data_IF_638758620976
#
_entry.id   IF_638758620976
#
_cell.length_a   1.000
_cell.length_b   1.000
_cell.length_c   1.000
_cell.angle_alpha   90.00
_cell.angle_beta   90.00
_cell.angle_gamma   90.00
#
_symmetry.space_group_name_H-M   'P 1'
#
loop_
_entity.id
_entity.type
_entity.pdbx_description
1 polymer ?
#
# COMPACT_ATOMS: atom_id res chain seq x y z
N UNK A 1 -45.62 24.63 -5.72
CA UNK A 1 -45.77 23.89 -4.56
C UNK A 1 -45.25 22.37 -5.03
N UNK A 2 -44.71 21.99 -4.03
CA UNK A 2 -44.01 20.42 -3.41
C UNK A 2 -44.84 19.27 -4.85
N UNK A 3 -44.04 18.28 -5.19
CA UNK A 3 -43.26 16.84 -4.58
C UNK A 3 -42.50 16.61 -5.40
N UNK A 4 -41.12 16.37 -4.21
CA UNK A 4 -40.61 15.21 -4.76
C UNK A 4 -41.07 13.53 -5.00
N UNK A 5 -40.75 13.01 -5.84
CA UNK A 5 -41.18 11.40 -5.66
C UNK A 5 -39.21 10.83 -6.11
N UNK A 6 -38.39 10.55 -5.00
CA UNK A 6 -37.44 9.86 -5.63
C UNK A 6 -38.06 8.33 -5.34
N UNK A 7 -37.84 7.51 -6.58
CA UNK A 7 -37.35 5.55 -6.09
C UNK A 7 -36.73 5.04 -7.29
N UNK A 8 -35.85 4.71 -6.06
CA UNK A 8 -34.81 4.06 -6.64
C UNK A 8 -34.82 2.76 -7.02
N UNK A 9 -34.66 2.06 -8.46
CA UNK A 9 -34.51 0.53 -8.96
C UNK A 9 -34.03 0.68 -10.38
N UNK A 10 -32.70 0.17 -10.70
CA UNK A 10 -32.68 -1.42 -10.62
C UNK A 10 -31.15 -1.70 -10.90
N UNK A 11 -30.70 -2.89 -9.92
CA UNK A 11 -29.60 -3.49 -9.85
C UNK A 11 -29.92 -4.23 -11.21
N UNK A 12 -29.03 -3.82 -12.19
CA UNK A 12 -29.10 -4.68 -13.57
C UNK A 12 -27.94 -5.75 -13.17
N UNK A 13 -28.30 -7.31 -12.49
CA UNK A 13 -28.44 -8.40 -13.20
C UNK A 13 -27.35 -8.88 -13.69
N UNK A 14 -25.63 -9.39 -13.20
CA UNK A 14 -25.18 -10.27 -13.83
C UNK A 14 -26.02 -11.40 -14.80
N UNK A 15 -25.74 -11.70 -16.05
CA UNK A 15 -25.37 -12.92 -16.48
C UNK A 15 -25.36 -13.00 -18.31
N UNK A 16 -24.07 -13.42 -18.25
CA UNK A 16 -23.82 -14.10 -19.88
C UNK A 16 -23.09 -15.33 -19.48
N UNK A 17 -23.44 -16.10 -19.81
CA UNK A 17 -22.70 -17.86 -20.30
C UNK A 17 -22.47 -18.11 -21.65
N UNK A 18 -21.23 -18.56 -21.79
CA UNK A 18 -20.62 -19.24 -22.73
C UNK A 18 -19.13 -19.72 -22.69
N UNK A 19 -18.82 -20.77 -21.81
CA UNK A 19 -18.85 -22.21 -22.07
C UNK A 19 -18.22 -22.40 -23.04
N UNK A 20 -17.25 -23.01 -23.29
CA UNK A 20 -16.28 -24.08 -24.40
C UNK A 20 -14.83 -24.42 -23.48
N UNK A 21 -15.12 -25.80 -22.66
CA UNK A 21 -14.91 -27.15 -23.26
C UNK A 21 -13.56 -27.40 -23.59
N UNK A 22 -12.53 -27.68 -22.62
CA UNK A 22 -11.46 -28.66 -22.88
C UNK A 22 -11.01 -29.85 -21.44
N UNK A 23 -11.50 -31.19 -22.31
CA UNK A 23 -11.57 -32.07 -21.38
C UNK A 23 -10.88 -32.20 -20.14
N UNK A 24 -11.50 -33.17 -18.66
CA UNK A 24 -10.63 -34.25 -17.96
C UNK A 24 -9.43 -33.80 -17.21
N UNK A 25 -9.40 -33.27 -16.25
CA UNK A 25 -8.57 -33.08 -15.04
C UNK A 25 -9.12 -33.04 -13.94
N UNK A 26 -9.54 -33.67 -12.83
CA UNK A 26 -10.08 -33.72 -11.74
C UNK A 26 -9.41 -32.43 -10.50
N UNK A 27 -10.01 -31.36 -11.35
CA UNK A 27 -9.66 -30.13 -10.18
C UNK A 27 -11.02 -29.80 -8.45
N UNK A 28 -10.29 -30.11 -8.20
CA UNK A 28 -10.93 -29.98 -6.70
C UNK A 28 -10.88 -28.37 -6.63
N UNK A 29 -12.27 -27.80 -6.53
CA UNK A 29 -12.60 -26.39 -6.43
C UNK A 29 -12.30 -25.90 -4.86
N UNK A 30 -10.90 -25.34 -5.22
CA UNK A 30 -10.29 -24.50 -4.19
C UNK A 30 -10.74 -23.22 -4.26
N UNK A 31 -12.02 -22.68 -3.04
CA UNK A 31 -12.12 -21.27 -3.16
C UNK A 31 -11.56 -20.37 -2.87
N UNK A 32 -11.80 -19.78 -4.18
CA UNK A 32 -10.79 -18.63 -4.79
C UNK A 32 -11.47 -17.18 -3.85
N UNK A 33 -10.70 -17.83 -3.06
CA UNK A 33 -10.20 -16.15 -1.97
C UNK A 33 -9.45 -15.52 -2.74
N UNK A 34 -9.96 -14.33 -3.59
CA UNK A 34 -9.49 -12.96 -4.38
C UNK A 34 -8.39 -12.52 -3.13
N UNK A 35 -7.57 -13.18 -2.90
CA UNK A 35 -6.40 -12.54 -2.05
C UNK A 35 -5.06 -12.16 -3.33
N UNK A 36 -5.27 -10.90 -3.11
CA UNK A 36 -4.92 -10.28 -4.44
C UNK A 36 -3.06 -10.35 -3.91
N UNK A 37 -2.68 -10.57 -4.68
CA UNK A 37 -0.95 -10.96 -4.71
C UNK A 37 -0.35 -9.88 -4.52
N UNK A 38 1.46 -9.96 -3.95
CA UNK A 38 1.72 -8.72 -3.13
C UNK A 38 1.71 -7.68 -4.43
N UNK A 39 1.94 -7.87 -5.70
CA UNK A 39 2.20 -7.24 -7.15
C UNK A 39 1.00 -6.16 -6.91
N UNK A 40 0.07 -6.45 -6.77
CA UNK A 40 -1.43 -6.17 -7.02
C UNK A 40 -1.31 -5.05 -5.69
N UNK A 41 -1.54 -5.27 -4.51
CA UNK A 41 -1.60 -4.82 -3.45
C UNK A 41 -0.77 -3.08 -3.63
N UNK A 42 0.67 -3.66 -3.65
CA UNK A 42 1.59 -2.72 -3.92
C UNK A 42 0.83 -1.66 -5.52
N UNK A 43 0.86 -1.71 -6.31
CA UNK A 43 0.20 -1.15 -7.54
C UNK A 43 -1.14 -0.65 -6.80
N UNK A 44 -2.29 -1.25 -6.41
CA UNK A 44 -3.45 -0.23 -5.96
C UNK A 44 -2.82 0.86 -4.68
N UNK A 45 -1.91 0.47 -3.59
CA UNK A 45 -1.23 1.20 -3.04
C UNK A 45 -0.58 2.73 -3.50
N UNK A 46 0.34 2.33 -4.59
CA UNK A 46 0.87 3.39 -5.58
C UNK A 46 -0.62 4.40 -5.99
N UNK A 47 -1.56 3.88 -6.46
CA UNK A 47 -2.39 4.62 -6.84
C UNK A 47 -3.24 5.79 -5.88
N UNK A 48 -3.50 4.75 -4.90
CA UNK A 48 -3.81 5.74 -3.44
C UNK A 48 -2.87 6.66 -3.21
N UNK A 49 -1.54 6.31 -2.86
CA UNK A 49 -0.23 7.12 -2.53
C UNK A 49 -0.37 8.65 -3.39
N UNK A 50 -0.64 8.36 -4.89
CA UNK A 50 -0.14 9.64 -5.76
C UNK A 50 -1.72 10.45 -6.22
N UNK A 51 -3.19 9.72 -5.58
CA UNK A 51 -4.20 10.58 -5.02
C UNK A 51 -3.73 11.32 -3.82
N UNK A 52 -3.25 10.72 -3.02
CA UNK A 52 -2.93 11.07 -1.93
C UNK A 52 -2.06 12.75 -2.32
N UNK A 53 -1.41 12.86 -2.74
CA UNK A 53 -0.04 14.08 -3.16
C UNK A 53 -0.52 14.95 -4.62
N UNK A 54 -1.96 14.28 -5.06
CA UNK A 54 -2.50 15.41 -5.76
C UNK A 54 -3.90 15.64 -5.54
N UNK A 55 -4.57 15.63 -4.44
CA UNK A 55 -5.98 16.27 -4.12
C UNK A 55 -5.71 17.41 -2.73
N UNK A 56 -6.03 18.08 -3.94
CA UNK A 56 -5.71 19.71 -3.40
C UNK A 56 -6.02 19.87 -2.19
N UNK A 57 -7.21 19.14 -1.35
CA UNK A 57 -8.35 19.17 -0.47
C UNK A 57 -8.38 17.97 0.57
N UNK A 58 -7.36 17.41 0.60
CA UNK A 58 -7.22 16.74 2.17
C UNK A 58 -7.29 16.89 3.38
N UNK A 59 -7.83 17.42 4.07
CA UNK A 59 -7.48 17.20 5.73
C UNK A 59 -6.27 16.84 6.59
N UNK A 60 -5.62 17.14 6.77
CA UNK A 60 -4.34 16.52 7.58
C UNK A 60 -4.84 15.03 8.13
N UNK A 61 -6.32 15.18 8.91
CA UNK A 61 -6.89 13.92 9.24
C UNK A 61 -7.19 13.05 8.60
N UNK A 62 -7.50 13.37 7.61
CA UNK A 62 -7.83 12.50 6.54
C UNK A 62 -6.72 11.68 5.90
N UNK A 63 -5.63 12.48 5.44
CA UNK A 63 -4.18 11.84 5.33
C UNK A 63 -3.96 10.90 5.69
N UNK A 64 -3.64 11.58 7.14
CA UNK A 64 -3.03 10.60 8.83
C UNK A 64 -4.35 9.44 8.79
N UNK A 65 -5.40 9.14 8.42
CA UNK A 65 -6.19 8.11 8.22
C UNK A 65 -5.87 6.66 7.25
N UNK A 66 -5.53 7.65 5.89
CA UNK A 66 -5.58 7.10 4.46
C UNK A 66 -4.04 6.31 4.75
N UNK A 67 -3.34 6.96 5.52
CA UNK A 67 -1.66 6.55 5.50
C UNK A 67 -1.65 5.30 6.61
N UNK A 68 -2.12 5.63 7.70
CA UNK A 68 -2.52 4.37 9.11
C UNK A 68 -3.37 3.49 8.44
N UNK A 69 -4.53 3.49 7.37
CA UNK A 69 -5.60 2.56 7.40
C UNK A 69 -4.82 1.73 5.81
N UNK A 70 -3.84 2.34 4.86
CA UNK A 70 -3.31 1.60 3.95
C UNK A 70 -2.35 1.43 3.33
N UNK A 71 -1.51 1.87 4.23
CA UNK A 71 0.12 2.68 3.57
C UNK A 71 0.67 1.62 4.53
N UNK A 72 0.69 2.17 6.03
CA UNK A 72 1.25 1.12 7.30
C UNK A 72 1.01 -0.56 7.27
N UNK A 73 0.29 -0.35 7.21
CA UNK A 73 0.15 -2.18 7.14
C UNK A 73 0.58 -2.84 6.07
N UNK A 74 1.26 -2.64 5.27
CA UNK A 74 2.31 -2.96 4.04
C UNK A 74 3.64 -3.28 4.70
N UNK A 75 4.57 -2.42 5.85
CA UNK A 75 5.45 -2.02 6.27
C UNK A 75 5.57 -3.23 7.28
N UNK A 76 6.21 -3.89 7.40
CA UNK A 76 6.67 -5.33 8.67
C UNK A 76 7.28 -4.52 9.34
N UNK A 77 6.95 -3.34 10.34
CA UNK A 77 8.13 -2.27 11.09
C UNK A 77 9.18 -3.12 12.17
N UNK A 78 8.40 -4.52 13.13
CA UNK A 78 9.25 -5.73 13.35
C UNK A 78 10.36 -5.99 12.98
N UNK A 79 9.98 -6.63 11.30
CA UNK A 79 11.31 -7.32 10.69
C UNK A 79 12.01 -5.86 10.70
N UNK A 80 11.83 -4.37 9.91
CA UNK A 80 12.76 -3.57 9.78
C UNK A 80 13.91 -3.14 10.62
N UNK A 81 12.90 -3.07 12.11
CA UNK A 81 13.26 -2.79 13.00
C UNK A 81 14.93 -4.07 13.33
N UNK A 82 14.48 -5.28 13.40
CA UNK A 82 15.63 -6.20 13.71
C UNK A 82 16.24 -5.77 12.59
N UNK A 83 16.28 -5.63 11.13
CA UNK A 83 17.51 -5.39 10.37
C UNK A 83 18.43 -4.25 10.78
N UNK A 84 17.49 -3.09 10.92
CA UNK A 84 18.16 -2.11 11.57
C UNK A 84 19.30 -2.39 12.73
N UNK A 85 18.71 -3.02 13.79
CA UNK A 85 19.46 -3.37 15.01
C UNK A 85 20.80 -4.52 14.99
N UNK A 86 20.22 -5.51 13.64
CA UNK A 86 21.09 -6.15 13.66
C UNK A 86 22.87 -5.31 12.74
N UNK A 87 22.37 -4.59 11.80
CA UNK A 87 23.28 -3.86 10.83
C UNK A 87 24.13 -3.24 11.78
N UNK A 88 23.48 -2.33 13.34
CA UNK A 88 24.39 -1.36 14.27
C UNK A 88 24.54 -2.20 15.12
N UNK A 89 24.51 -3.50 15.10
CA UNK A 89 25.22 -4.35 16.20
C UNK A 89 24.53 -3.88 17.55
N UNK A 90 23.92 -3.88 17.69
CA UNK A 90 23.05 -3.42 19.02
C UNK A 90 22.29 -4.41 19.49
N UNK A 91 22.58 -4.91 20.58
CA UNK A 91 21.76 -6.14 21.10
C UNK A 91 20.87 -5.34 22.45
N UNK A 92 19.68 -5.62 22.05
CA UNK A 92 18.14 -5.06 23.21
C UNK A 92 17.62 -5.93 23.42
N UNK A 93 16.84 -5.69 25.10
CA UNK A 93 16.14 -6.26 25.52
C UNK A 93 14.69 -6.62 24.82
N UNK A 94 14.07 -7.29 24.69
CA UNK A 94 12.68 -7.38 24.29
C UNK A 94 11.71 -5.98 24.39
N UNK A 95 11.59 -5.54 25.51
CA UNK A 95 10.70 -4.65 26.34
C UNK A 95 11.65 -3.40 25.60
N UNK A 96 12.28 -3.09 24.98
CA UNK A 96 13.65 -1.95 24.26
C UNK A 96 13.55 -2.12 22.81
N UNK A 97 13.69 -3.34 22.77
CA UNK A 97 12.92 -3.83 21.05
C UNK A 97 11.98 -3.09 20.21
N UNK A 98 10.74 -3.81 21.22
CA UNK A 98 9.71 -3.01 20.81
C UNK A 98 9.19 -1.95 21.11
N UNK A 99 9.74 -0.82 22.16
CA UNK A 99 10.05 0.75 22.47
C UNK A 99 10.86 0.68 20.45
N UNK A 100 11.66 0.33 20.44
CA UNK A 100 12.14 0.79 19.24
C UNK A 100 11.52 0.82 17.79
N UNK A 101 11.06 -0.17 17.69
CA UNK A 101 9.97 -0.70 16.91
C UNK A 101 8.79 -0.04 16.31
N UNK A 102 8.40 0.81 17.48
CA UNK A 102 6.82 1.55 17.85
C UNK A 102 7.50 3.15 17.51
N UNK A 103 8.90 3.64 18.02
CA UNK A 103 9.48 4.95 17.79
C UNK A 103 9.79 5.29 16.68
N UNK A 104 10.50 4.15 15.60
CA UNK A 104 10.40 3.43 14.09
C UNK A 104 9.69 3.96 13.41
N UNK A 105 8.38 3.02 13.66
CA UNK A 105 7.38 3.38 13.14
C UNK A 105 6.46 4.55 13.36
N UNK A 106 6.68 5.85 14.44
CA UNK A 106 5.92 6.66 14.69
C UNK A 106 6.96 7.64 13.36
N UNK A 107 8.07 7.70 13.84
CA UNK A 107 9.16 8.59 12.87
C UNK A 107 9.20 8.25 11.20
N UNK A 108 8.85 7.17 10.64
CA UNK A 108 8.63 6.80 9.67
C UNK A 108 7.26 7.57 9.19
N UNK A 109 6.08 7.29 9.53
CA UNK A 109 4.51 7.71 9.46
C UNK A 109 4.78 9.26 9.29
N UNK A 110 5.20 9.86 10.54
CA UNK A 110 5.35 11.26 11.23
C UNK A 110 5.99 12.10 9.88
N UNK A 111 7.22 11.09 9.19
CA UNK A 111 8.10 11.94 8.03
C UNK A 111 7.18 11.83 7.00
N UNK A 112 6.60 10.57 6.59
CA UNK A 112 5.68 10.11 5.37
C UNK A 112 4.71 11.45 4.86
N UNK A 113 4.37 11.89 6.48
CA UNK A 113 2.60 12.54 6.47
C UNK A 113 3.13 14.24 5.83
N UNK A 114 4.41 14.61 6.80
CA UNK A 114 4.94 15.76 6.31
C UNK A 114 5.53 15.76 5.26
N UNK A 115 6.31 14.64 4.74
CA UNK A 115 6.34 14.89 3.02
C UNK A 115 4.70 14.79 1.84
N UNK A 116 4.19 14.18 2.06
CA UNK A 116 2.74 14.12 1.83
C UNK A 116 2.29 15.37 1.33
N UNK A 117 2.16 16.15 2.42
CA UNK A 117 1.36 17.80 2.98
C UNK A 117 2.52 18.63 2.05
N UNK A 118 4.04 18.18 2.04
CA UNK A 118 4.34 19.44 1.26
C UNK A 118 4.59 19.52 -0.35
N UNK A 119 3.89 17.86 -0.75
CA UNK A 119 4.31 17.72 -1.99
C UNK A 119 2.78 18.22 -2.90
N UNK A 120 2.95 18.99 -3.60
CA UNK A 120 1.42 19.10 -4.75
C UNK A 120 2.15 18.69 -5.86
N UNK A 121 3.04 17.86 -6.02
CA UNK A 121 2.88 17.22 -7.39
C UNK A 121 4.19 16.21 -7.56
N UNK A 122 4.20 15.70 -6.74
CA UNK A 122 5.10 14.33 -6.57
C UNK A 122 4.33 12.79 -7.06
N UNK A 123 4.80 12.19 -7.76
CA UNK A 123 3.97 11.08 -8.00
C UNK A 123 5.06 9.97 -8.21
N UNK A 124 4.46 8.81 -7.94
CA UNK A 124 5.41 7.16 -8.16
C UNK A 124 4.54 6.32 -9.17
N UNK A 125 5.78 6.44 -10.20
CA UNK A 125 5.20 5.58 -11.18
C UNK A 125 6.06 3.94 -10.97
N UNK A 126 4.90 3.24 -11.40
CA UNK A 126 5.28 1.56 -11.13
C UNK A 126 6.12 0.83 -12.54
N UNK A 127 7.17 0.51 -12.27
CA UNK A 127 8.40 0.36 -13.64
C UNK A 127 7.86 -0.98 -13.44
N UNK A 128 8.44 -2.24 -12.74
CA UNK A 128 8.43 -3.77 -12.61
C UNK A 128 8.39 -4.38 -11.19
N UNK A 129 8.29 -5.39 -11.02
CA UNK A 129 8.17 -6.16 -9.80
C UNK A 129 8.48 -7.28 -10.29
N UNK A 130 9.23 -7.91 -9.64
CA UNK A 130 10.18 -9.21 -9.82
C UNK A 130 10.19 -10.28 -8.87
N UNK A 131 9.77 -11.49 -8.66
CA UNK A 131 10.18 -12.31 -7.94
C UNK A 131 11.46 -12.01 -7.93
N UNK A 132 12.66 -13.06 -6.30
CA UNK A 132 13.72 -13.42 -6.18
C UNK A 132 14.01 -14.34 -5.47
N UNK A 133 15.15 -14.97 -5.28
CA UNK A 133 15.20 -16.30 -4.20
C UNK A 133 14.76 -15.74 -2.90
N UNK A 134 14.56 -16.97 -2.05
CA UNK A 134 13.93 -16.65 -0.84
C UNK A 134 12.45 -16.19 -0.69
N UNK A 135 11.46 -16.61 -1.97
CA UNK A 135 9.86 -15.75 -1.61
C UNK A 135 9.87 -14.13 -1.91
N UNK A 136 10.85 -13.65 -1.55
CA UNK A 136 10.97 -12.05 -1.84
C UNK A 136 10.25 -11.05 -3.42
N UNK A 137 10.20 -10.83 -3.53
CA UNK A 137 9.72 -9.36 -4.65
C UNK A 137 10.83 -8.62 -4.39
N UNK A 138 11.58 -7.84 -5.81
CA UNK A 138 11.75 -7.10 -5.96
C UNK A 138 10.99 -5.55 -7.27
N UNK A 139 10.68 -5.07 -6.03
CA UNK A 139 9.64 -3.54 -6.92
C UNK A 139 10.72 -2.65 -6.95
N UNK A 140 10.53 -2.12 -8.39
CA UNK A 140 11.02 -0.50 -9.35
C UNK A 140 10.21 0.39 -9.32
N UNK A 141 10.30 1.47 -9.03
CA UNK A 141 9.70 2.33 -9.17
C UNK A 141 10.20 3.73 -9.52
N UNK A 142 9.71 4.46 -10.02
CA UNK A 142 10.34 5.72 -10.88
C UNK A 142 9.42 7.04 -10.05
N UNK A 143 10.51 7.79 -8.62
CA UNK A 143 9.66 8.97 -8.14
C UNK A 143 9.80 9.90 -9.14
N UNK A 144 8.99 10.77 -9.21
CA UNK A 144 8.60 12.31 -9.64
C UNK A 144 8.42 13.17 -9.22
N UNK A 145 9.21 14.71 -9.04
CA UNK A 145 8.65 15.94 -8.48
C UNK A 145 9.66 15.41 -7.14
N UNK A 146 10.02 14.66 -6.70
CA UNK A 146 11.12 14.54 -5.24
C UNK A 146 12.02 15.20 -5.56
N UNK A 147 12.30 16.46 -4.96
CA UNK A 147 13.98 16.85 -4.77
C UNK A 147 15.08 15.92 -4.56
N UNK A 148 16.23 15.67 -5.27
CA UNK A 148 17.36 14.62 -4.65
C UNK A 148 18.21 15.77 -3.67
N UNK A 149 17.43 16.09 -3.03
CA UNK A 149 18.04 16.41 -1.78
C UNK A 149 18.86 15.07 -1.17
N UNK A 150 20.49 15.56 -1.24
CA UNK A 150 21.46 14.35 -1.19
C UNK A 150 21.35 13.98 0.52
N UNK A 151 21.71 12.78 0.09
CA UNK A 151 22.54 11.90 1.57
C UNK A 151 23.65 12.87 1.30
N UNK A 152 24.34 14.03 1.56
CA UNK A 152 25.64 14.62 2.17
C UNK A 152 26.01 13.23 3.31
N UNK A 153 26.23 12.03 3.42
CA UNK A 153 27.19 11.61 4.32
C UNK A 153 28.23 12.20 4.18
#
# INVERSE_FOLDING_TARGET
>A
MKRLNVILLTLSVLLSPVVLANEEGTAVEAPQTTTEGPVQVIQSTIVKLNQLTTAANYSPQMVKFLVDSEIAPLFDFDYIADEVLLVSKVSLSEDEVKFFSNRLKQNIITTLLSRLAQSRSSSFNFISARPVTGGNIIVKLKANGYSRFGFNL
#
